data_IF_742403847485
#
_entry.id   IF_742403847485
#
_cell.length_a   1.000
_cell.length_b   1.000
_cell.length_c   1.000
_cell.angle_alpha   90.00
_cell.angle_beta   90.00
_cell.angle_gamma   90.00
#
_symmetry.space_group_name_H-M   'P 1'
#
loop_
_entity.id
_entity.type
_entity.pdbx_description
1 polymer ?
#
# COMPACT_ATOMS: atom_id res chain seq x y z
N UNK A 1 -10.34 19.41 16.81
CA UNK A 1 -12.07 19.79 17.42
C UNK A 1 -11.92 20.05 18.57
N UNK A 2 -11.21 19.50 19.71
CA UNK A 2 -10.94 19.73 20.92
C UNK A 2 -10.38 20.48 21.48
N UNK A 3 -9.08 21.00 20.55
CA UNK A 3 -8.20 21.91 20.47
C UNK A 3 -8.61 23.29 20.26
N UNK A 4 -9.58 23.33 19.21
CA UNK A 4 -10.05 24.10 17.65
C UNK A 4 -11.16 25.03 19.04
N UNK A 5 -11.67 24.17 19.86
CA UNK A 5 -12.61 24.73 20.34
C UNK A 5 -12.46 25.49 21.68
N UNK A 6 -10.63 25.12 22.91
CA UNK A 6 -10.68 25.65 23.51
C UNK A 6 -9.52 26.54 22.94
N UNK A 7 -8.78 27.07 22.00
CA UNK A 7 -8.38 27.86 20.85
C UNK A 7 -9.52 29.12 20.87
N UNK A 8 -10.52 29.03 20.50
CA UNK A 8 -12.03 29.97 20.24
C UNK A 8 -12.07 30.75 21.61
N UNK A 9 -11.94 29.88 22.66
CA UNK A 9 -12.60 30.83 23.61
C UNK A 9 -11.11 31.54 24.37
N UNK A 10 -10.41 30.69 23.71
CA UNK A 10 -8.87 31.70 24.25
C UNK A 10 -8.80 33.27 23.51
N UNK A 11 -9.46 32.69 22.09
CA UNK A 11 -9.36 33.71 21.51
C UNK A 11 -10.13 34.96 21.49
N UNK A 12 -11.28 34.88 21.75
CA UNK A 12 -12.32 35.45 22.08
C UNK A 12 -11.96 36.24 23.49
N UNK A 13 -11.46 35.90 24.16
CA UNK A 13 -10.91 36.35 25.48
C UNK A 13 -10.11 37.93 25.35
N UNK A 14 -8.63 37.34 24.53
CA UNK A 14 -7.69 37.99 24.27
C UNK A 14 -8.30 39.45 22.86
N UNK A 15 -9.29 38.95 22.21
CA UNK A 15 -10.03 40.39 21.33
C UNK A 15 -10.42 40.81 22.33
N UNK A 16 -11.65 40.67 23.07
CA UNK A 16 -12.18 41.31 24.16
C UNK A 16 -11.30 42.27 25.08
N UNK A 17 -10.07 42.27 25.33
CA UNK A 17 -9.00 42.20 26.20
C UNK A 17 -8.19 43.65 25.09
N UNK A 18 -8.36 43.01 24.02
CA UNK A 18 -7.30 44.03 23.03
C UNK A 18 -8.40 45.40 22.24
N UNK A 19 -9.88 44.91 22.30
CA UNK A 19 -10.85 46.21 22.13
C UNK A 19 -11.23 47.27 23.33
N UNK A 20 -10.78 46.37 24.81
CA UNK A 20 -10.88 47.83 25.57
C UNK A 20 -9.84 48.16 26.32
N UNK A 21 -8.41 47.59 25.99
CA UNK A 21 -7.14 48.32 26.13
C UNK A 21 -6.73 49.53 25.11
N UNK A 22 -5.92 50.62 25.46
CA UNK A 22 -4.90 51.43 24.87
C UNK A 22 -3.69 50.53 23.98
N UNK A 23 -3.65 51.50 23.20
CA UNK A 23 -2.34 51.15 22.18
C UNK A 23 -0.80 50.81 23.34
N UNK A 24 -1.17 51.55 24.21
CA UNK A 24 0.42 51.55 25.15
C UNK A 24 0.36 50.21 25.81
N UNK A 25 -0.64 49.93 26.40
CA UNK A 25 -0.97 48.51 27.36
C UNK A 25 -1.11 47.16 26.19
N UNK A 26 -0.97 47.55 25.21
CA UNK A 26 -0.95 46.56 23.99
C UNK A 26 -0.05 45.31 24.14
N UNK A 27 1.08 45.78 24.36
CA UNK A 27 2.27 44.68 24.41
C UNK A 27 2.22 43.61 25.35
N UNK A 28 1.91 43.95 26.81
CA UNK A 28 1.96 42.95 27.32
C UNK A 28 0.91 41.71 27.22
N UNK A 29 -0.31 42.13 26.54
CA UNK A 29 -1.33 41.54 26.14
C UNK A 29 -0.82 40.54 25.09
N UNK A 30 -0.17 40.87 24.16
CA UNK A 30 0.21 39.92 23.05
C UNK A 30 1.91 39.35 23.44
N UNK A 31 2.69 39.87 24.63
CA UNK A 31 3.55 38.89 25.48
C UNK A 31 2.56 37.33 25.85
N UNK A 32 1.15 37.94 26.46
CA UNK A 32 0.51 36.86 27.43
C UNK A 32 -0.13 35.91 25.90
N UNK A 33 -0.84 36.63 25.32
CA UNK A 33 -1.10 35.71 24.01
C UNK A 33 -0.21 34.84 23.22
N UNK A 34 1.20 34.96 22.67
CA UNK A 34 2.20 34.29 21.97
C UNK A 34 3.04 33.46 23.13
N UNK A 35 2.67 33.59 24.09
CA UNK A 35 3.48 33.01 25.52
C UNK A 35 2.33 31.86 25.64
N UNK A 36 1.13 31.61 25.45
CA UNK A 36 -0.28 30.90 25.54
C UNK A 36 0.40 29.31 25.38
N UNK A 37 0.23 28.41 25.85
CA UNK A 37 0.50 27.28 25.72
C UNK A 37 -0.64 26.59 24.77
N UNK A 38 -1.53 26.76 24.67
CA UNK A 38 -2.62 26.43 23.82
C UNK A 38 -2.90 27.36 22.31
N UNK A 39 -2.64 28.37 22.25
CA UNK A 39 -3.20 29.39 21.03
C UNK A 39 -2.05 29.42 20.25
N UNK A 40 -2.77 28.94 19.13
CA UNK A 40 -2.16 29.26 17.91
C UNK A 40 -2.04 29.47 16.62
N UNK A 41 -3.98 30.42 16.52
CA UNK A 41 -4.16 31.70 16.09
C UNK A 41 -4.28 32.70 16.13
N UNK A 42 -3.67 33.90 15.52
CA UNK A 42 -3.42 34.80 16.21
C UNK A 42 -3.98 36.31 14.84
N UNK A 43 -4.99 35.46 13.94
CA UNK A 43 -4.75 36.28 12.66
C UNK A 43 -6.58 37.35 13.26
N UNK A 44 -7.13 36.90 14.13
CA UNK A 44 -8.40 37.32 14.44
C UNK A 44 -7.90 38.79 15.50
N UNK A 45 -6.56 38.27 16.51
CA UNK A 45 -6.14 39.54 17.21
C UNK A 45 -5.50 40.35 16.43
N UNK A 46 -4.86 40.27 14.99
CA UNK A 46 -4.23 40.66 14.16
C UNK A 46 -4.90 41.71 13.55
N UNK A 47 -6.73 41.10 13.21
CA UNK A 47 -7.59 42.03 12.52
C UNK A 47 -8.82 42.75 13.48
N UNK A 48 -7.90 43.30 15.13
CA UNK A 48 -8.62 43.82 15.49
C UNK A 48 -8.32 45.37 15.44
N UNK A 49 -8.73 46.31 15.42
CA UNK A 49 -8.93 47.88 14.79
C UNK A 49 -7.95 48.83 15.70
N UNK A 50 -7.91 47.94 17.37
CA UNK A 50 -7.12 48.62 18.17
C UNK A 50 -5.46 48.17 17.67
N UNK A 51 -5.26 47.23 16.80
CA UNK A 51 -3.90 46.81 16.77
C UNK A 51 -3.17 47.27 15.03
N UNK A 52 -4.03 47.46 14.31
CA UNK A 52 -4.14 47.77 12.94
C UNK A 52 -3.84 49.94 13.43
N UNK A 53 -3.98 50.30 14.36
CA UNK A 53 -3.81 51.58 14.61
C UNK A 53 -2.19 51.76 15.47
N UNK A 54 -1.72 50.83 15.84
CA UNK A 54 -0.57 50.88 16.16
C UNK A 54 0.35 51.03 14.70
N UNK A 55 0.26 51.20 13.60
CA UNK A 55 1.10 51.03 12.56
C UNK A 55 1.37 52.29 11.94
N UNK A 56 2.51 52.71 12.27
CA UNK A 56 2.98 54.07 12.58
C UNK A 56 3.76 54.67 13.72
N UNK A 57 3.40 54.01 14.80
CA UNK A 57 3.34 54.56 16.01
C UNK A 57 5.09 53.98 17.00
N UNK A 58 5.19 54.32 17.97
CA UNK A 58 6.54 53.56 18.64
C UNK A 58 6.27 52.16 18.69
N UNK A 59 5.20 51.63 19.16
CA UNK A 59 4.95 50.73 18.57
C UNK A 59 4.59 49.54 17.96
N UNK A 60 5.47 49.60 16.81
CA UNK A 60 5.41 49.06 15.56
C UNK A 60 5.90 48.08 15.42
N UNK A 61 7.05 47.64 16.24
CA UNK A 61 7.74 46.13 16.86
C UNK A 61 6.44 45.18 16.98
N UNK A 62 5.32 45.93 17.95
CA UNK A 62 4.44 44.85 18.18
C UNK A 62 3.50 43.79 16.92
N UNK A 63 3.35 44.87 16.39
CA UNK A 63 2.43 44.54 14.84
C UNK A 63 3.45 43.59 14.08
N UNK A 64 5.14 43.60 13.96
CA UNK A 64 6.06 42.86 13.72
C UNK A 64 5.78 41.72 14.39
N UNK A 65 5.99 41.62 15.34
CA UNK A 65 5.93 40.69 15.76
C UNK A 65 5.04 39.41 16.01
N UNK A 66 3.82 39.96 16.11
CA UNK A 66 2.09 39.82 15.77
C UNK A 66 2.43 38.93 14.24
N UNK A 67 2.87 39.82 13.30
CA UNK A 67 2.78 39.43 12.03
C UNK A 67 3.86 38.12 11.71
N UNK A 68 4.98 38.04 12.65
CA UNK A 68 6.07 36.88 12.51
C UNK A 68 5.30 35.64 13.16
N UNK A 69 4.71 35.76 14.02
CA UNK A 69 3.44 34.71 14.59
C UNK A 69 2.61 34.22 13.86
N UNK A 70 1.93 35.29 13.22
CA UNK A 70 0.76 34.78 12.53
C UNK A 70 1.20 33.89 11.10
N UNK A 71 2.01 34.77 10.53
CA UNK A 71 2.49 34.12 9.23
C UNK A 71 4.45 34.19 8.53
N UNK A 72 4.83 33.67 9.82
CA UNK A 72 6.63 34.01 9.36
C UNK A 72 7.30 32.30 10.13
N UNK A 73 8.42 32.05 10.17
CA UNK A 73 9.30 31.30 10.79
C UNK A 73 10.09 31.68 11.70
N UNK A 74 10.97 30.65 12.36
CA UNK A 74 12.05 30.79 13.02
C UNK A 74 13.16 31.65 12.31
N UNK A 75 13.10 30.56 10.97
CA UNK A 75 14.44 31.41 10.21
C UNK A 75 13.96 32.90 9.46
N UNK A 76 12.79 33.28 9.92
CA UNK A 76 12.28 34.54 9.15
C UNK A 76 12.66 35.64 10.59
N UNK A 77 12.59 35.08 12.13
CA UNK A 77 12.83 35.79 13.15
C UNK A 77 14.36 36.04 13.36
N UNK A 78 15.33 34.89 12.79
CA UNK A 78 16.69 35.14 12.84
C UNK A 78 17.33 36.11 11.52
N UNK A 79 16.39 36.15 10.61
CA UNK A 79 17.06 37.04 9.56
C UNK A 79 16.48 38.57 9.40
N UNK A 80 15.57 38.68 10.66
CA UNK A 80 15.25 40.07 10.99
C UNK A 80 15.69 40.07 12.14
N UNK A 81 16.61 39.75 13.49
CA UNK A 81 16.72 39.75 14.58
C UNK A 81 17.50 41.26 14.89
N UNK A 82 17.53 42.32 14.02
CA UNK A 82 18.13 43.58 13.88
C UNK A 82 16.35 44.59 14.37
N UNK A 83 15.59 44.05 14.09
CA UNK A 83 14.35 45.08 13.96
C UNK A 83 13.35 44.16 15.20
N UNK A 84 13.42 42.95 15.17
CA UNK A 84 12.42 42.25 16.60
C UNK A 84 13.22 42.37 17.95
N UNK A 85 12.31 42.77 18.95
CA UNK A 85 12.54 42.56 20.12
C UNK A 85 13.54 41.22 20.49
N UNK A 86 13.99 40.83 21.48
CA UNK A 86 14.24 39.66 22.24
C UNK A 86 13.06 38.86 22.64
N UNK A 87 12.62 37.21 22.03
CA UNK A 87 11.66 37.14 22.75
C UNK A 87 11.98 35.79 23.96
N UNK A 88 11.00 35.76 24.60
CA UNK A 88 10.98 35.15 25.67
C UNK A 88 11.36 33.65 25.68
N UNK A 89 11.59 32.51 25.98
CA UNK A 89 11.87 31.34 25.99
C UNK A 89 10.10 30.18 25.42
N UNK A 90 9.18 30.94 26.00
CA UNK A 90 8.11 30.18 25.60
C UNK A 90 7.19 30.57 24.13
N UNK A 91 7.85 32.23 23.67
CA UNK A 91 7.80 32.34 22.42
C UNK A 91 8.77 31.64 21.31
N UNK A 92 9.81 31.99 21.87
CA UNK A 92 10.72 30.97 20.92
C UNK A 92 10.14 29.36 20.53
N UNK A 93 10.00 28.87 21.97
CA UNK A 93 9.64 27.55 21.45
C UNK A 93 8.00 27.66 20.86
N UNK A 94 7.25 28.18 20.66
CA UNK A 94 5.87 28.51 19.73
C UNK A 94 6.21 29.08 18.58
N UNK A 95 7.39 29.66 18.38
CA UNK A 95 8.07 29.92 17.30
C UNK A 95 8.26 28.52 16.22
N UNK A 96 8.88 28.04 16.61
CA UNK A 96 9.93 26.59 16.08
C UNK A 96 8.51 25.67 16.29
N UNK A 97 7.05 25.60 16.70
CA UNK A 97 5.98 24.67 16.49
C UNK A 97 5.14 24.83 15.57
N UNK A 98 4.81 26.58 15.55
CA UNK A 98 4.23 26.93 13.95
C UNK A 98 5.45 27.03 12.44
N UNK A 99 6.61 26.86 12.83
CA UNK A 99 7.73 26.64 11.70
C UNK A 99 7.31 25.08 11.35
N UNK A 100 7.41 24.32 12.17
CA UNK A 100 6.52 22.54 12.03
C UNK A 100 5.18 22.83 11.13
N UNK A 101 4.39 23.36 11.96
CA UNK A 101 3.49 23.46 11.27
C UNK A 101 3.07 24.09 9.76
N UNK A 102 3.55 24.85 9.62
CA UNK A 102 3.99 25.53 8.07
C UNK A 102 4.96 24.49 7.29
N UNK A 103 6.11 24.15 7.47
CA UNK A 103 6.29 22.48 6.78
C UNK A 103 5.53 21.52 6.74
N UNK A 104 4.73 21.61 7.72
CA UNK A 104 4.03 20.13 7.83
C UNK A 104 2.79 20.33 6.89
N UNK A 105 2.27 21.40 6.43
CA UNK A 105 1.23 22.12 5.56
C UNK A 105 2.05 21.89 4.57
N UNK A 106 3.26 22.18 3.92
CA UNK A 106 3.79 21.98 2.47
C UNK A 106 3.79 20.63 2.25
N UNK A 107 4.22 19.69 3.21
CA UNK A 107 5.51 18.44 2.76
C UNK A 107 4.94 17.68 3.96
N UNK A 108 3.86 16.18 3.55
CA UNK A 108 3.65 14.88 3.72
C UNK A 108 4.93 14.55 4.37
N UNK A 109 5.88 14.57 3.72
CA UNK A 109 7.34 14.23 4.67
C UNK A 109 8.29 14.47 4.70
N UNK A 110 8.86 15.12 5.91
CA UNK A 110 9.65 16.21 6.39
C UNK A 110 11.14 15.33 6.80
N UNK A 111 11.90 15.78 6.02
CA UNK A 111 13.73 15.19 6.43
C UNK A 111 14.12 15.75 7.60
N UNK A 112 14.45 14.95 8.45
CA UNK A 112 15.18 15.31 9.71
C UNK A 112 16.30 16.19 9.49
N UNK A 113 17.09 16.67 8.38
CA UNK A 113 17.88 17.46 7.81
C UNK A 113 17.23 19.20 7.63
N UNK A 114 16.47 19.35 6.93
CA UNK A 114 15.63 20.07 6.61
C UNK A 114 14.96 20.77 8.14
N UNK A 115 14.12 20.09 8.77
CA UNK A 115 13.78 20.25 10.24
C UNK A 115 14.80 20.77 11.03
N UNK A 116 15.75 20.35 11.15
CA UNK A 116 16.83 20.74 12.17
C UNK A 116 17.54 21.99 11.73
N UNK A 117 17.34 22.34 10.57
CA UNK A 117 18.46 23.53 9.86
C UNK A 117 17.03 25.03 10.43
N UNK A 118 15.61 24.40 10.04
CA UNK A 118 15.03 25.71 10.23
C UNK A 118 14.55 25.75 11.68
N UNK A 119 14.87 24.51 12.54
CA UNK A 119 14.38 24.87 14.11
C UNK A 119 15.86 25.03 14.96
N UNK A 120 16.96 25.00 14.08
CA UNK A 120 17.69 25.26 15.20
C UNK A 120 18.49 24.40 15.88
N UNK A 121 18.47 23.15 15.80
CA UNK A 121 18.04 21.99 16.20
C UNK A 121 19.98 21.34 16.14
N UNK A 122 20.88 21.34 16.80
CA UNK A 122 21.99 20.12 16.39
C UNK A 122 21.77 18.92 16.67
N UNK A 123 20.85 18.29 17.06
CA UNK A 123 21.20 16.79 17.38
C UNK A 123 19.68 16.14 17.16
N UNK A 124 19.65 15.39 17.03
CA UNK A 124 18.50 14.56 16.47
C UNK A 124 17.85 14.16 17.99
N UNK A 125 18.22 13.72 18.78
CA UNK A 125 17.25 13.41 19.94
C UNK A 125 16.58 14.88 20.08
N UNK A 126 17.19 15.56 20.26
CA UNK A 126 16.86 16.79 20.58
C UNK A 126 15.28 17.20 19.92
N UNK A 127 15.66 17.11 18.55
CA UNK A 127 14.45 17.51 17.47
C UNK A 127 12.93 16.30 17.81
N UNK A 128 13.96 14.99 17.84
CA UNK A 128 12.61 13.80 18.21
C UNK A 128 11.69 14.28 19.97
N UNK A 129 12.28 14.44 20.93
CA UNK A 129 11.90 14.78 22.18
C UNK A 129 10.93 15.95 21.67
N UNK A 130 11.56 17.65 20.75
CA UNK A 130 10.82 18.28 20.05
C UNK A 130 9.72 18.34 19.42
N UNK A 131 9.48 17.20 19.00
CA UNK A 131 8.28 17.15 18.00
C UNK A 131 7.39 16.07 18.93
N UNK A 132 7.75 15.21 19.72
CA UNK A 132 6.89 14.27 20.49
C UNK A 132 6.38 15.10 21.60
N UNK A 133 7.25 16.38 22.80
CA UNK A 133 7.10 17.11 23.61
C UNK A 133 6.05 17.78 23.65
N UNK A 134 6.87 18.92 22.76
CA UNK A 134 6.27 19.96 22.06
C UNK A 134 5.04 19.67 20.73
N UNK A 135 4.76 19.24 19.93
CA UNK A 135 4.12 19.25 19.11
C UNK A 135 3.21 18.20 19.19
N UNK A 136 3.54 16.77 19.15
CA UNK A 136 2.51 15.65 19.08
C UNK A 136 1.88 15.32 20.48
N UNK A 137 2.32 15.97 21.94
CA UNK A 137 1.70 16.27 22.90
C UNK A 137 0.30 17.54 23.23
N UNK A 138 0.95 18.26 22.30
CA UNK A 138 -0.19 19.69 22.37
C UNK A 138 -1.36 19.12 21.28
N UNK A 139 -0.87 18.11 20.92
CA UNK A 139 -1.94 17.94 19.36
C UNK A 139 -1.78 18.81 18.04
N UNK A 140 -1.16 19.38 18.14
CA UNK A 140 -1.15 20.65 16.94
C UNK A 140 -0.03 19.39 15.55
N UNK A 141 0.21 18.69 15.94
CA UNK A 141 0.64 17.86 14.60
C UNK A 141 0.79 16.27 15.24
N UNK A 142 0.04 15.67 14.32
CA UNK A 142 0.08 14.16 14.34
C UNK A 142 0.78 13.18 13.39
N UNK A 143 1.72 12.10 13.44
CA UNK A 143 2.74 11.60 12.27
C UNK A 143 3.44 10.51 12.91
N UNK A 144 4.33 9.72 12.19
CA UNK A 144 4.97 8.66 12.47
C UNK A 144 6.59 9.26 12.15
N UNK A 145 7.45 9.14 13.21
CA UNK A 145 9.12 9.27 13.01
C UNK A 145 9.71 7.87 12.70
N UNK A 146 10.32 8.23 11.52
CA UNK A 146 11.32 7.10 10.58
C UNK A 146 12.52 7.46 10.76
N UNK A 147 13.42 6.69 12.03
CA UNK A 147 14.42 7.04 12.21
C UNK A 147 15.33 6.13 11.01
N UNK A 148 15.12 5.57 10.33
CA UNK A 148 16.00 5.06 9.02
C UNK A 148 16.25 5.61 7.88
N UNK A 149 14.96 6.39 7.48
CA UNK A 149 15.37 7.02 6.53
C UNK A 149 14.91 8.79 7.01
N UNK A 150 15.19 9.13 8.42
CA UNK A 150 15.18 10.28 8.85
C UNK A 150 14.58 11.48 8.35
N UNK A 151 13.42 10.65 8.90
CA UNK A 151 12.46 11.41 8.00
C UNK A 151 11.14 11.48 9.20
N UNK A 152 9.99 12.73 9.53
CA UNK A 152 9.14 12.66 9.91
C UNK A 152 7.80 12.45 8.61
N UNK A 153 6.63 11.51 8.67
CA UNK A 153 5.41 11.36 8.05
C UNK A 153 4.66 12.18 8.62
N UNK A 154 3.79 12.91 8.36
CA UNK A 154 3.06 14.12 8.64
C UNK A 154 1.29 13.55 8.52
N UNK A 155 0.83 12.62 9.31
CA UNK A 155 -0.54 12.05 8.86
C UNK A 155 -1.53 13.60 9.21
N UNK A 156 -1.33 14.38 10.17
CA UNK A 156 -2.32 15.71 10.86
C UNK A 156 -1.70 16.42 11.08
N UNK A 157 -1.99 17.57 10.55
CA UNK A 157 -1.17 19.08 11.38
C UNK A 157 -2.40 20.00 11.01
N UNK A 158 -2.81 20.59 12.38
CA UNK A 158 -3.34 21.52 12.83
C UNK A 158 -3.27 22.42 11.41
N UNK A 159 -4.64 23.47 11.31
CA UNK A 159 -4.79 24.72 10.66
C UNK A 159 -3.63 25.75 11.07
N UNK A 160 -2.85 26.70 10.78
CA UNK A 160 -2.44 27.64 10.95
C UNK A 160 -3.22 29.09 10.09
N UNK A 161 -2.97 30.14 10.61
CA UNK A 161 -3.31 31.75 10.27
C UNK A 161 -3.35 31.65 8.91
N UNK A 162 -4.55 31.82 8.35
CA UNK A 162 -4.30 32.10 6.26
C UNK A 162 -3.43 33.17 6.29
N UNK A 163 -2.58 33.46 5.01
CA UNK A 163 -1.92 34.57 4.77
C UNK A 163 -3.10 35.34 4.03
N UNK A 164 -3.19 36.60 3.95
CA UNK A 164 -4.42 37.17 2.63
C UNK A 164 -4.04 36.79 1.23
N UNK A 165 -4.74 36.58 0.53
CA UNK A 165 -4.69 35.24 -0.48
C UNK A 165 -4.65 33.80 -1.02
N UNK A 166 -4.27 33.65 0.36
CA UNK A 166 -4.13 32.02 0.16
C UNK A 166 -5.78 31.69 0.25
N UNK A 167 -7.09 31.73 0.82
CA UNK A 167 -8.43 31.46 0.47
C UNK A 167 -8.29 31.28 -1.33
N UNK A 168 -7.62 31.83 -1.77
CA UNK A 168 -8.18 31.60 -3.61
C UNK A 168 -7.87 30.11 -4.06
N UNK A 169 -6.38 29.92 -3.58
CA UNK A 169 -5.74 29.01 -3.52
C UNK A 169 -6.32 27.79 -3.42
N UNK A 170 -6.86 28.13 -1.99
CA UNK A 170 -7.57 26.21 -1.49
C UNK A 170 -8.87 26.47 -2.32
N UNK A 171 -9.73 27.20 -2.87
CA UNK A 171 -10.60 27.39 -3.26
C UNK A 171 -10.73 26.15 -4.74
N UNK A 172 -9.27 27.12 -5.39
CA UNK A 172 -8.86 26.52 -6.92
C UNK A 172 -8.18 24.45 -6.62
N UNK A 173 -7.81 24.28 -5.41
CA UNK A 173 -7.40 23.21 -5.24
C UNK A 173 -8.61 21.92 -4.73
N UNK A 174 -9.38 22.60 -3.96
CA UNK A 174 -11.11 22.24 -4.00
C UNK A 174 -12.21 22.02 -5.06
N UNK A 175 -11.74 22.75 -6.16
CA UNK A 175 -12.42 22.80 -7.41
C UNK A 175 -11.57 21.77 -7.95
N UNK A 176 -10.24 21.76 -8.29
CA UNK A 176 -9.50 20.83 -8.81
C UNK A 176 -9.83 19.20 -8.61
N UNK A 177 -10.20 19.23 -6.94
CA UNK A 177 -10.24 17.92 -6.72
C UNK A 177 -11.78 17.66 -7.00
N UNK A 178 -12.76 18.28 -6.63
CA UNK A 178 -13.98 18.23 -6.77
C UNK A 178 -14.17 17.50 -8.90
N UNK A 179 -13.37 18.24 -9.31
CA UNK A 179 -13.75 17.76 -10.56
C UNK A 179 -13.11 16.93 -11.47
N UNK A 180 -11.82 16.40 -10.20
CA UNK A 180 -10.75 15.15 -10.61
C UNK A 180 -11.90 13.79 -10.08
N UNK A 181 -12.73 14.10 -8.66
CA UNK A 181 -13.79 12.95 -8.47
C UNK A 181 -14.79 12.66 -9.44
N UNK A 182 -15.61 13.90 -9.87
CA UNK A 182 -16.62 13.62 -11.08
C UNK A 182 -15.84 13.01 -12.07
N UNK A 183 -14.58 13.22 -12.92
CA UNK A 183 -14.21 12.25 -13.75
C UNK A 183 -14.08 11.00 -13.66
N UNK A 184 -13.18 10.53 -12.10
CA UNK A 184 -13.05 9.25 -11.48
C UNK A 184 -14.52 8.26 -11.53
N UNK A 185 -15.66 9.62 -11.56
CA UNK A 185 -17.05 8.74 -11.42
C UNK A 185 -17.18 8.28 -12.98
N UNK A 186 -17.17 9.66 -13.88
CA UNK A 186 -17.83 9.18 -14.87
C UNK A 186 -16.71 8.07 -15.33
N UNK A 187 -15.00 7.52 -15.36
CA UNK A 187 -14.55 6.69 -15.80
C UNK A 187 -15.10 5.39 -14.92
N UNK A 188 -15.42 5.38 -14.04
CA UNK A 188 -15.92 3.60 -12.92
C UNK A 188 -16.92 4.20 -14.16
N UNK A 189 -18.24 4.65 -13.92
CA UNK A 189 -19.27 4.47 -14.85
C UNK A 189 -18.97 3.60 -16.30
N UNK A 190 -18.20 4.49 -17.13
CA UNK A 190 -18.08 3.91 -18.35
C UNK A 190 -17.27 1.90 -18.29
N UNK A 191 -16.34 2.29 -17.45
CA UNK A 191 -15.88 1.17 -17.15
C UNK A 191 -17.01 0.15 -16.25
N UNK A 192 -18.11 -0.13 -15.62
CA UNK A 192 -19.04 -0.81 -15.68
C UNK A 192 -19.73 -0.72 -16.48
N UNK A 193 -20.09 0.01 -17.62
CA UNK A 193 -20.88 -0.46 -19.31
C UNK A 193 -20.14 -1.11 -20.09
N UNK A 194 -18.88 -1.12 -19.56
CA UNK A 194 -18.15 -1.46 -20.48
C UNK A 194 -18.17 -2.99 -20.02
N UNK A 195 -18.17 -3.48 -18.56
CA UNK A 195 -17.96 -4.60 -18.23
C UNK A 195 -19.16 -5.49 -18.63
N UNK A 196 -20.29 -4.80 -18.84
CA UNK A 196 -21.52 -5.30 -18.60
C UNK A 196 -21.99 -5.55 -19.76
N UNK A 197 -21.47 -5.11 -21.14
CA UNK A 197 -21.79 -4.74 -22.46
C UNK A 197 -20.85 -6.39 -22.80
N UNK A 198 -19.75 -6.15 -22.34
CA UNK A 198 -18.88 -7.58 -22.30
C UNK A 198 -19.50 -8.73 -21.87
N UNK A 199 -19.59 -8.41 -20.67
CA UNK A 199 -20.21 -10.09 -19.98
C UNK A 199 -21.30 -10.29 -21.08
N UNK A 200 -22.49 -9.48 -21.34
CA UNK A 200 -23.51 -9.73 -22.43
C UNK A 200 -22.93 -10.24 -23.64
N UNK A 201 -22.01 -10.24 -24.41
CA UNK A 201 -21.14 -10.77 -25.45
C UNK A 201 -20.44 -11.98 -25.54
N UNK A 202 -19.95 -12.28 -24.31
CA UNK A 202 -19.64 -13.35 -23.44
C UNK A 202 -20.75 -14.38 -23.34
N UNK A 203 -21.39 -13.91 -22.77
CA UNK A 203 -23.34 -14.81 -22.52
C UNK A 203 -23.84 -15.45 -23.97
N UNK A 204 -23.54 -14.27 -25.27
CA UNK A 204 -24.26 -14.78 -25.92
C UNK A 204 -23.38 -15.56 -27.14
N UNK A 205 -21.51 -15.47 -27.02
CA UNK A 205 -20.69 -16.44 -27.69
C UNK A 205 -20.56 -17.64 -26.75
N UNK A 206 -21.11 -17.91 -25.48
CA UNK A 206 -20.98 -19.21 -24.83
C UNK A 206 -22.43 -19.67 -25.06
N UNK A 207 -23.45 -19.41 -25.54
CA UNK A 207 -24.89 -19.88 -26.08
C UNK A 207 -24.68 -20.27 -27.38
N UNK A 208 -23.69 -19.45 -28.22
CA UNK A 208 -23.48 -20.04 -29.55
C UNK A 208 -22.58 -21.29 -29.53
N UNK A 209 -21.37 -21.51 -28.69
CA UNK A 209 -20.56 -22.32 -28.70
C UNK A 209 -21.31 -23.23 -28.29
N UNK A 210 -22.44 -23.71 -27.26
CA UNK A 210 -22.88 -24.72 -26.78
C UNK A 210 -23.79 -24.75 -27.69
N UNK A 211 -24.58 -24.60 -28.57
CA UNK A 211 -25.14 -24.90 -29.79
C UNK A 211 -24.45 -25.40 -31.11
N UNK A 212 -23.60 -24.49 -30.58
CA UNK A 212 -22.57 -25.76 -32.10
C UNK A 212 -22.18 -26.97 -31.52
N UNK A 213 -21.79 -27.16 -30.56
CA UNK A 213 -21.71 -28.78 -29.40
C UNK A 213 -22.41 -29.79 -29.80
N UNK A 214 -23.63 -29.03 -29.61
CA UNK A 214 -24.90 -29.83 -29.26
C UNK A 214 -25.20 -30.25 -30.98
N UNK A 215 -24.77 -29.05 -31.84
CA UNK A 215 -25.28 -29.69 -33.40
C UNK A 215 -24.17 -31.02 -33.70
N UNK A 216 -22.83 -30.67 -33.22
CA UNK A 216 -21.18 -31.78 -33.86
C UNK A 216 -21.81 -32.94 -33.37
N UNK A 217 -22.29 -33.11 -31.91
CA UNK A 217 -22.65 -33.91 -30.77
C UNK A 217 -23.92 -34.85 -31.86
N UNK A 218 -25.05 -33.73 -32.34
CA UNK A 218 -26.26 -35.09 -32.89
C UNK A 218 -25.64 -35.67 -34.36
N UNK A 219 -24.41 -35.01 -34.87
CA UNK A 219 -24.19 -35.16 -36.38
C UNK A 219 -23.35 -36.45 -36.11
N UNK A 220 -22.79 -36.37 -35.14
CA UNK A 220 -21.56 -38.01 -34.41
C UNK A 220 -22.40 -39.22 -34.17
N UNK A 221 -23.55 -38.80 -33.32
CA UNK A 221 -24.50 -39.68 -33.28
C UNK A 221 -24.99 -40.30 -34.16
N UNK A 222 -25.36 -39.11 -35.47
CA UNK A 222 -26.55 -40.03 -36.66
C UNK A 222 -25.58 -40.57 -37.57
N UNK A 223 -23.97 -40.11 -37.36
CA UNK A 223 -22.75 -41.48 -37.73
C UNK A 223 -22.68 -42.21 -37.27
N UNK A 224 -22.76 -42.04 -35.85
CA UNK A 224 -22.65 -43.55 -35.16
C UNK A 224 -23.57 -44.24 -35.19
N UNK A 225 -25.09 -44.11 -35.26
CA UNK A 225 -26.21 -44.70 -36.01
C UNK A 225 -26.02 -45.21 -37.30
N UNK A 226 -25.25 -45.25 -38.22
CA UNK A 226 -24.91 -45.47 -39.40
C UNK A 226 -23.92 -46.39 -39.58
N UNK A 227 -22.82 -46.40 -38.91
CA UNK A 227 -21.25 -47.09 -38.62
C UNK A 227 -21.98 -48.68 -37.62
N UNK A 228 -23.02 -48.61 -36.91
CA UNK A 228 -23.76 -49.68 -36.15
C UNK A 228 -24.12 -51.00 -36.98
N UNK A 229 -24.04 -50.84 -38.37
CA UNK A 229 -24.34 -52.12 -39.19
C UNK A 229 -23.25 -52.94 -39.42
N UNK A 230 -22.10 -52.22 -39.02
CA UNK A 230 -20.99 -53.11 -39.91
C UNK A 230 -20.40 -53.30 -38.57
N UNK A 231 -19.49 -53.95 -37.26
CA UNK A 231 -18.73 -54.67 -37.07
C UNK A 231 -19.01 -53.99 -35.11
N UNK A 232 -18.85 -55.06 -34.51
CA UNK A 232 -18.81 -55.48 -33.45
C UNK A 232 -17.60 -54.59 -32.46
N UNK A 233 -16.83 -54.70 -31.25
CA UNK A 233 -15.51 -54.89 -30.64
C UNK A 233 -14.21 -53.74 -30.52
N UNK A 234 -14.85 -52.87 -30.21
CA UNK A 234 -13.10 -52.03 -29.01
C UNK A 234 -13.74 -51.15 -27.99
N UNK A 235 -13.08 -51.50 -26.71
CA UNK A 235 -12.98 -50.02 -25.79
C UNK A 235 -12.77 -49.10 -26.38
N UNK A 236 -13.19 -47.94 -25.58
CA UNK A 236 -12.90 -46.16 -25.99
C UNK A 236 -13.71 -45.68 -24.52
N UNK A 237 -12.17 -45.60 -23.74
CA UNK A 237 -12.92 -44.28 -22.30
C UNK A 237 -12.66 -43.09 -23.78
N UNK A 238 -13.10 -41.93 -23.13
CA UNK A 238 -12.83 -40.85 -23.72
C UNK A 238 -11.68 -40.14 -22.46
N UNK A 239 -10.63 -40.01 -23.61
CA UNK A 239 -9.41 -39.44 -23.64
C UNK A 239 -9.54 -38.40 -24.13
N UNK A 240 -9.27 -36.95 -23.91
CA UNK A 240 -8.95 -35.96 -24.35
C UNK A 240 -7.79 -35.66 -25.51
N UNK A 241 -8.32 -35.62 -26.75
CA UNK A 241 -7.39 -35.32 -27.62
C UNK A 241 -6.79 -33.87 -27.97
N UNK A 242 -5.69 -33.08 -27.76
CA UNK A 242 -5.19 -32.52 -28.03
C UNK A 242 -4.36 -32.75 -29.26
N UNK A 243 -5.23 -31.93 -30.24
CA UNK A 243 -4.47 -32.18 -31.93
C UNK A 243 -3.47 -31.38 -32.11
N UNK A 244 -1.90 -32.00 -31.97
CA UNK A 244 -0.43 -31.27 -32.28
C UNK A 244 -0.92 -31.34 -34.06
N UNK A 245 -0.76 -30.26 -34.55
CA UNK A 245 -0.18 -29.62 -35.89
C UNK A 245 1.49 -29.79 -35.62
N UNK A 246 2.12 -30.55 -36.64
CA UNK A 246 3.71 -31.02 -35.92
C UNK A 246 4.10 -30.27 -36.74
N UNK A 247 4.59 -29.35 -36.50
CA UNK A 247 5.76 -28.69 -37.35
C UNK A 247 7.03 -28.88 -37.01
N UNK A 248 7.60 -29.45 -37.85
CA UNK A 248 8.77 -30.33 -37.33
C UNK A 248 10.14 -29.41 -38.13
N UNK A 249 10.01 -28.26 -37.65
CA UNK A 249 11.08 -27.24 -38.42
C UNK A 249 12.04 -26.24 -37.24
N UNK A 250 11.93 -26.01 -36.29
CA UNK A 250 11.92 -25.55 -35.13
C UNK A 250 12.76 -26.18 -33.69
N UNK A 251 13.87 -25.73 -33.18
CA UNK A 251 14.17 -26.30 -32.46
C UNK A 251 13.48 -26.69 -30.87
N UNK A 252 12.83 -27.36 -30.31
CA UNK A 252 12.29 -27.34 -29.12
C UNK A 252 12.88 -26.77 -27.79
N UNK A 253 12.14 -25.99 -28.01
CA UNK A 253 12.40 -24.74 -26.78
C UNK A 253 11.19 -25.01 -25.85
N UNK A 254 11.06 -25.99 -24.87
CA UNK A 254 9.92 -25.98 -24.03
C UNK A 254 9.79 -24.51 -23.08
N UNK A 255 8.33 -24.26 -23.56
CA UNK A 255 8.00 -22.59 -23.33
C UNK A 255 6.88 -23.28 -22.22
N UNK A 256 7.45 -22.36 -20.79
CA UNK A 256 7.05 -22.44 -19.47
C UNK A 256 5.35 -21.13 -20.32
N UNK A 257 4.55 -21.71 -20.27
CA UNK A 257 3.17 -20.97 -19.91
C UNK A 257 3.05 -20.16 -18.74
N UNK A 258 2.50 -19.48 -18.43
CA UNK A 258 2.17 -19.37 -17.05
C UNK A 258 0.47 -19.42 -17.27
N UNK A 259 0.19 -20.35 -15.97
CA UNK A 259 -1.14 -20.88 -16.03
C UNK A 259 -1.58 -19.67 -14.97
N UNK A 260 -1.50 -18.64 -14.41
CA UNK A 260 -1.69 -17.90 -13.74
C UNK A 260 -1.79 -17.84 -12.23
N UNK A 261 -1.10 -18.96 -12.20
CA UNK A 261 -0.62 -19.32 -10.99
C UNK A 261 0.22 -18.00 -9.92
N UNK A 262 0.57 -17.23 -9.94
CA UNK A 262 1.46 -16.47 -9.50
C UNK A 262 1.17 -14.67 -9.05
N UNK A 263 0.63 -13.85 -8.24
CA UNK A 263 0.62 -12.70 -8.00
C UNK A 263 1.78 -12.42 -7.48
N UNK A 264 2.40 -11.26 -7.35
CA UNK A 264 3.45 -10.75 -6.24
C UNK A 264 2.69 -9.87 -5.37
N UNK A 265 2.25 -10.85 -4.32
CA UNK A 265 1.82 -10.45 -3.25
C UNK A 265 2.38 -9.05 -2.19
N UNK A 266 1.64 -7.88 -2.74
CA UNK A 266 1.91 -6.57 -2.28
C UNK A 266 1.47 -6.81 -0.09
N UNK A 267 2.34 -5.82 -0.15
CA UNK A 267 1.95 -6.47 1.57
C UNK A 267 0.73 -6.01 2.49
N UNK A 268 -0.47 -6.36 1.66
CA UNK A 268 -1.80 -5.81 1.20
C UNK A 268 -2.62 -6.77 2.01
N UNK A 269 -2.41 -7.74 2.07
CA UNK A 269 -3.76 -9.19 1.99
C UNK A 269 -3.32 -9.86 3.01
N UNK A 270 -4.52 -10.11 4.18
CA UNK A 270 -4.56 -10.81 5.19
C UNK A 270 -4.23 -12.19 4.81
N UNK A 271 -2.89 -12.75 6.01
CA UNK A 271 -2.19 -13.76 5.41
C UNK A 271 -3.79 -15.33 5.79
N UNK A 272 -4.63 -14.52 5.87
CA UNK A 272 -6.09 -15.54 5.84
C UNK A 272 -7.14 -16.24 4.79
N UNK A 273 -7.04 -14.67 3.76
CA UNK A 273 -7.59 -15.33 2.45
C UNK A 273 -7.08 -16.04 1.29
N UNK A 274 -7.45 -17.36 1.44
CA UNK A 274 -6.53 -18.62 0.67
C UNK A 274 -7.03 -18.36 -0.83
N UNK A 275 -6.22 -17.51 -1.47
CA UNK A 275 -5.74 -17.19 -2.63
C UNK A 275 -4.98 -18.74 -3.13
N UNK A 276 -5.45 -19.83 -4.15
CA UNK A 276 -4.73 -20.54 -4.58
C UNK A 276 -5.27 -21.44 -5.20
N UNK A 277 -4.53 -22.70 -5.63
CA UNK A 277 -5.49 -24.04 -6.15
C UNK A 277 -4.67 -24.76 -5.06
N UNK A 278 -5.86 -25.35 -3.94
CA UNK A 278 -5.44 -26.06 -3.23
C UNK A 278 -4.82 -27.57 -3.24
N UNK A 279 -5.04 -28.11 -4.42
CA UNK A 279 -4.26 -29.44 -5.20
C UNK A 279 -2.82 -29.16 -4.81
N UNK A 280 -2.16 -27.50 -5.11
CA UNK A 280 -0.79 -28.13 -4.95
C UNK A 280 -0.28 -27.11 -3.86
N UNK A 281 -1.33 -26.81 -3.18
CA UNK A 281 -0.96 -26.13 -1.95
C UNK A 281 0.23 -26.46 -0.66
N UNK A 282 0.89 -26.07 0.48
CA UNK A 282 2.18 -26.40 0.68
C UNK A 282 0.92 -26.84 2.15
N UNK A 283 1.87 -28.09 2.86
CA UNK A 283 0.77 -28.18 4.27
C UNK A 283 1.29 -27.11 5.49
N UNK A 284 2.24 -26.50 5.58
CA UNK A 284 2.70 -24.84 6.12
C UNK A 284 1.72 -24.42 5.89
N UNK A 285 1.15 -23.88 4.61
CA UNK A 285 -0.14 -22.78 4.04
C UNK A 285 -1.56 -23.31 4.84
N UNK A 286 -1.62 -24.35 4.82
CA UNK A 286 -3.02 -24.96 5.29
C UNK A 286 -3.12 -25.19 6.70
N UNK A 287 -1.77 -25.04 7.37
CA UNK A 287 -1.94 -25.62 9.15
C UNK A 287 -1.67 -24.68 9.75
N UNK A 288 -0.84 -23.44 9.43
CA UNK A 288 -0.46 -22.22 9.94
C UNK A 288 -0.38 -20.94 10.02
N UNK A 289 -1.00 -20.77 8.57
CA UNK A 289 -1.48 -19.71 7.72
C UNK A 289 0.12 -18.36 7.56
N UNK A 290 1.13 -18.78 8.70
CA UNK A 290 2.20 -17.92 8.50
C UNK A 290 3.05 -18.55 7.45
N UNK A 291 3.21 -18.86 6.44
CA UNK A 291 4.64 -19.26 5.84
C UNK A 291 5.43 -18.15 5.16
N UNK A 292 6.78 -18.71 4.50
CA UNK A 292 7.84 -18.07 4.03
C UNK A 292 7.27 -18.58 2.60
N UNK A 293 6.80 -17.34 1.79
CA UNK A 293 6.10 -17.35 0.79
C UNK A 293 7.31 -18.15 -0.57
N UNK A 294 8.31 -18.05 -0.09
CA UNK A 294 8.97 -19.03 -0.95
C UNK A 294 8.94 -20.50 -0.66
N UNK A 295 9.04 -21.06 0.22
CA UNK A 295 8.88 -22.43 0.65
C UNK A 295 7.74 -23.09 -0.35
N UNK A 296 6.51 -22.28 0.03
CA UNK A 296 5.15 -22.96 -0.75
C UNK A 296 5.08 -22.75 -2.12
N UNK A 297 6.35 -21.83 -2.98
CA UNK A 297 6.53 -21.89 -4.38
C UNK A 297 6.63 -23.38 -4.88
N UNK A 298 8.12 -24.07 -3.86
CA UNK A 298 8.85 -24.61 -4.32
C UNK A 298 8.10 -25.98 -4.31
N UNK A 299 7.20 -26.32 -3.45
CA UNK A 299 6.27 -27.31 -2.86
C UNK A 299 5.20 -27.48 -4.29
N UNK A 300 4.80 -26.44 -4.37
CA UNK A 300 3.95 -26.41 -5.52
C UNK A 300 4.38 -26.46 -6.99
N UNK A 301 5.74 -25.85 -7.15
CA UNK A 301 6.62 -26.15 -8.34
C UNK A 301 6.99 -27.87 -8.45
N UNK A 302 6.98 -28.71 -7.51
CA UNK A 302 7.45 -30.05 -7.32
C UNK A 302 6.84 -30.76 -7.00
N UNK A 303 5.35 -30.84 -7.48
CA UNK A 303 4.08 -31.45 -7.10
C UNK A 303 3.57 -31.12 -8.69
N UNK A 304 3.81 -30.14 -9.56
CA UNK A 304 3.77 -29.78 -11.06
C UNK A 304 4.58 -30.51 -11.64
N UNK A 305 6.05 -30.55 -11.07
CA UNK A 305 6.85 -31.21 -12.15
C UNK A 305 7.07 -32.62 -12.55
N UNK A 306 5.94 -33.31 -10.65
CA UNK A 306 5.73 -34.47 -10.93
C UNK A 306 4.87 -35.19 -11.44
N UNK A 307 3.46 -33.86 -11.44
CA UNK A 307 2.14 -34.89 -12.34
C UNK A 307 2.62 -34.77 -13.54
N UNK A 308 3.52 -33.80 -14.19
CA UNK A 308 4.05 -34.18 -15.67
C UNK A 308 4.79 -34.98 -15.67
N UNK A 309 5.49 -35.42 -14.74
CA UNK A 309 6.30 -36.68 -15.02
C UNK A 309 5.34 -38.08 -14.97
N UNK A 310 4.61 -38.42 -13.74
CA UNK A 310 3.67 -39.12 -13.81
C UNK A 310 2.47 -39.36 -15.23
N UNK A 311 2.36 -38.22 -15.72
CA UNK A 311 0.95 -37.97 -16.34
C UNK A 311 -0.44 -37.75 -15.35
N UNK A 312 -0.12 -37.91 -14.29
CA UNK A 312 -1.42 -38.01 -13.36
C UNK A 312 -1.00 -37.17 -12.01
N UNK A 313 -2.03 -36.54 -11.18
CA UNK A 313 -1.51 -36.09 -9.81
C UNK A 313 -1.14 -36.63 -8.86
N UNK A 314 0.05 -36.81 -8.21
CA UNK A 314 0.76 -37.77 -7.56
C UNK A 314 -0.11 -38.31 -6.10
N UNK A 315 -0.70 -37.31 -5.71
CA UNK A 315 -2.12 -37.87 -4.34
C UNK A 315 -2.84 -38.32 -4.62
N UNK A 316 -3.63 -39.50 -4.86
CA UNK A 316 -4.61 -40.25 -5.01
C UNK A 316 -5.83 -40.41 -3.48
N UNK A 317 -7.10 -39.54 -3.92
CA UNK A 317 -7.63 -39.16 -3.15
C UNK A 317 -8.86 -39.92 -3.23
N UNK A 318 -9.88 -40.29 -2.58
CA UNK A 318 -11.46 -41.12 -3.17
C UNK A 318 -11.99 -39.68 -3.15
N UNK A 319 -13.28 -40.01 -4.49
CA UNK A 319 -14.10 -38.97 -4.70
C UNK A 319 -15.23 -38.03 -3.65
N UNK A 320 -15.25 -38.79 -2.94
CA UNK A 320 -16.20 -38.89 -1.64
C UNK A 320 -15.82 -37.46 -0.29
N UNK A 321 -15.81 -36.45 -0.23
CA UNK A 321 -15.02 -35.62 0.89
C UNK A 321 -13.05 -35.46 0.31
N UNK A 322 -13.00 -35.23 -0.77
CA UNK A 322 -12.22 -34.64 -1.53
C UNK A 322 -11.34 -33.56 -1.02
N UNK A 323 -12.08 -32.98 -0.96
CA UNK A 323 -10.82 -31.19 -0.34
C UNK A 323 -10.33 -31.89 1.34
N UNK A 324 -11.32 -32.72 2.04
CA UNK A 324 -10.85 -32.67 3.61
C UNK A 324 -9.87 -33.76 3.45
N UNK A 325 -10.14 -34.72 2.50
CA UNK A 325 -8.93 -35.93 2.98
C UNK A 325 -7.72 -35.50 1.54
N UNK A 326 -8.11 -34.54 0.94
CA UNK A 326 -6.83 -34.09 0.34
C UNK A 326 -5.88 -33.49 0.94
N UNK A 327 -6.01 -32.42 2.01
CA UNK A 327 -5.78 -31.40 2.87
C UNK A 327 -5.49 -32.29 3.76
N UNK A 328 -5.60 -33.12 4.31
CA UNK A 328 -5.53 -34.33 5.73
C UNK A 328 -4.03 -35.41 5.19
N UNK A 329 -4.29 -35.16 3.68
CA UNK A 329 -3.32 -36.39 2.70
C UNK A 329 -1.98 -35.73 2.89
N UNK A 330 -2.55 -34.15 2.33
CA UNK A 330 -0.92 -33.46 2.39
C UNK A 330 -0.57 -33.10 3.57
N UNK A 331 -1.11 -32.63 4.55
CA UNK A 331 -0.57 -32.48 5.93
C UNK A 331 -0.24 -33.61 6.58
N UNK A 332 -0.83 -34.54 6.84
CA UNK A 332 -0.37 -36.10 7.70
C UNK A 332 0.44 -37.22 7.01
N UNK A 333 0.37 -37.23 5.19
CA UNK A 333 1.21 -37.89 4.83
C UNK A 333 2.75 -37.80 4.27
N UNK A 334 3.69 -38.92 4.03
CA UNK A 334 4.53 -38.88 3.86
C UNK A 334 5.12 -38.32 2.48
N UNK A 335 5.63 -37.54 1.55
CA UNK A 335 5.67 -37.09 0.44
C UNK A 335 5.64 -38.44 -0.33
N UNK A 336 4.98 -37.57 -1.93
CA UNK A 336 4.71 -38.83 -2.64
C UNK A 336 6.23 -39.30 -3.30
N UNK A 337 6.47 -40.49 -3.07
CA UNK A 337 7.29 -41.07 -3.91
C UNK A 337 7.47 -41.90 -5.02
N UNK A 338 7.70 -41.13 -6.59
CA UNK A 338 7.72 -41.84 -7.61
C UNK A 338 8.06 -43.50 -7.76
N UNK A 339 6.99 -44.51 -8.07
CA UNK A 339 7.78 -45.72 -7.98
C UNK A 339 8.06 -46.12 -9.10
N UNK A 340 9.51 -45.95 -9.35
CA UNK A 340 10.56 -46.86 -10.64
C UNK A 340 10.53 -46.60 -12.00
N UNK A 341 12.22 -47.23 -12.15
CA UNK A 341 12.53 -47.07 -13.68
C UNK A 341 13.46 -46.02 -14.11
N UNK A 342 14.12 -45.11 -13.81
CA UNK A 342 15.02 -44.31 -13.85
C UNK A 342 15.93 -43.53 -13.21
N UNK A 343 16.82 -43.83 -12.41
CA UNK A 343 17.00 -43.42 -10.73
C UNK A 343 17.68 -42.13 -10.78
N UNK A 344 17.99 -41.74 -11.79
CA UNK A 344 18.64 -40.17 -11.90
C UNK A 344 17.52 -38.98 -12.10
N UNK A 345 16.47 -39.07 -12.45
CA UNK A 345 15.85 -37.75 -12.50
C UNK A 345 14.44 -38.00 -11.24
N UNK A 346 13.88 -39.30 -11.14
CA UNK A 346 13.02 -39.65 -10.24
C UNK A 346 13.61 -39.55 -8.17
N UNK A 347 14.75 -39.82 -8.30
CA UNK A 347 15.69 -39.25 -7.21
C UNK A 347 15.62 -37.80 -6.77
N UNK A 348 16.06 -37.18 -8.04
CA UNK A 348 16.14 -35.43 -8.16
C UNK A 348 14.81 -35.18 -7.72
N UNK A 349 13.69 -35.25 -8.24
CA UNK A 349 12.34 -34.90 -7.99
C UNK A 349 11.84 -34.79 -6.46
N UNK A 350 12.09 -36.16 -5.57
CA UNK A 350 11.81 -36.58 -4.90
C UNK A 350 13.15 -35.90 -3.50
N UNK A 351 14.06 -35.18 -4.15
CA UNK A 351 14.93 -34.03 -3.27
C UNK A 351 14.22 -32.68 -2.93
N UNK A 352 14.10 -32.04 -4.06
CA UNK A 352 13.00 -30.95 -4.45
C UNK A 352 11.82 -30.95 -3.47
N UNK A 353 11.09 -32.01 -3.23
CA UNK A 353 9.90 -31.92 -2.86
C UNK A 353 10.09 -32.47 -0.78
N UNK A 354 11.56 -32.99 -0.78
CA UNK A 354 12.21 -33.09 0.46
C UNK A 354 12.78 -31.82 1.19
N UNK A 355 13.42 -31.06 0.09
CA UNK A 355 14.11 -29.84 0.26
C UNK A 355 13.33 -29.06 0.62
N UNK A 356 11.82 -29.23 0.08
CA UNK A 356 10.81 -28.11 0.42
C UNK A 356 10.34 -28.01 1.68
N UNK A 357 10.07 -29.21 3.02
CA UNK A 357 9.75 -29.78 4.37
C UNK A 357 10.90 -29.21 5.20
N UNK A 358 12.39 -28.68 4.05
CA UNK A 358 13.34 -28.33 5.07
C UNK A 358 12.81 -26.72 5.83
N UNK A 359 13.18 -26.45 6.85
CA UNK A 359 12.67 -24.75 7.75
C UNK A 359 14.18 -24.06 6.91
N UNK A 360 15.17 -24.69 6.08
CA UNK A 360 16.37 -23.81 5.63
C UNK A 360 16.35 -23.92 4.53
N UNK A 361 15.25 -24.54 3.45
CA UNK A 361 15.51 -24.99 2.50
C UNK A 361 15.61 -23.99 0.84
N UNK A 362 16.26 -23.25 0.74
CA UNK A 362 16.32 -22.17 -0.71
C UNK A 362 16.02 -22.50 -2.36
N UNK A 363 15.43 -21.73 -2.82
CA UNK A 363 15.59 -21.97 -4.29
C UNK A 363 17.12 -22.07 -4.48
N UNK A 364 18.21 -21.25 -4.03
CA UNK A 364 19.44 -21.12 -4.37
C UNK A 364 19.75 -22.75 -3.84
N UNK A 365 19.61 -23.53 -3.10
CA UNK A 365 20.26 -24.86 -2.80
C UNK A 365 19.90 -25.74 -3.89
N UNK A 366 18.40 -25.30 -4.42
CA UNK A 366 17.99 -26.29 -5.15
C UNK A 366 19.03 -26.30 -6.66
N UNK A 367 19.13 -24.78 -7.17
CA UNK A 367 19.86 -24.16 -8.54
C UNK A 367 21.04 -25.16 -8.42
N UNK A 368 21.85 -25.51 -7.28
CA UNK A 368 23.06 -26.04 -7.13
C UNK A 368 22.86 -28.20 -7.04
N UNK A 369 21.47 -28.53 -7.73
CA UNK A 369 21.06 -29.86 -7.41
C UNK A 369 21.66 -30.24 -9.01
N UNK A 370 22.73 -31.53 -8.99
CA UNK A 370 23.67 -32.16 -9.66
C UNK A 370 22.46 -32.48 -10.73
N UNK A 371 21.41 -32.32 -11.05
CA UNK A 371 20.06 -32.96 -12.11
C UNK A 371 20.49 -31.25 -13.03
N UNK A 372 19.93 -30.05 -12.36
CA UNK A 372 20.78 -28.96 -13.09
C UNK A 372 21.73 -28.80 -13.48
N UNK A 373 22.58 -28.86 -12.93
CA UNK A 373 24.32 -28.26 -13.19
C UNK A 373 24.44 -29.12 -14.49
N UNK A 374 24.10 -30.80 -14.19
CA UNK A 374 24.29 -31.33 -15.52
C UNK A 374 23.69 -30.92 -16.57
N UNK A 375 22.17 -30.12 -16.70
CA UNK A 375 21.38 -29.77 -17.83
C UNK A 375 21.40 -28.30 -17.92
N UNK A 376 22.52 -27.86 -17.30
CA UNK A 376 22.65 -26.06 -17.72
C UNK A 376 23.39 -26.41 -19.08
N UNK A 377 22.67 -26.45 -20.09
CA UNK A 377 22.97 -26.36 -21.70
C UNK A 377 23.80 -24.79 -21.16
N UNK A 378 24.97 -24.49 -21.68
CA UNK A 378 25.95 -22.83 -21.97
C UNK A 378 24.65 -22.19 -22.89
N UNK A 379 24.50 -21.30 -22.03
CA UNK A 379 23.51 -20.15 -23.27
C UNK A 379 23.87 -19.41 -23.98
#
# INVERSE_FOLDING_TARGET
MDIEQKQAELIDHFVNQASTLKASALWPLIIEATSHPSLFAFSEILSSPTVSELEGTENSFCLDVLRLFAHGTWSDYKSNAGRLPQLVPDQVLKLKQLTVLTLAEMNKVLPYDQLMQELDVTNVRELEDFLINECMYAGIVRGKLDQLRRCFEVQFAAGRDLRPGQLGNMLQTLSNWLDTSDDLLVSIQEKIKWADSTSELDKKHQKDVEYRVEEVKKSLSLKADIDFRGHEEIYSEPGGVMDYEEDRSRPKSVKIADFGLGEILSQFLDPKDFVGTIRYTSPERIDCGMCDEYAGDIWSFGLSILEIYLGRFPIEVETRDYLTRLVFAICMSAPPEARVHQRSFATSLHAVCKESQREDGSALQLSQHPFILQNQVNQ
#
